data_IF_418696217791
#
_entry.id   IF_418696217791
#
_cell.length_a   1.000
_cell.length_b   1.000
_cell.length_c   1.000
_cell.angle_alpha   90.00
_cell.angle_beta   90.00
_cell.angle_gamma   90.00
#
_symmetry.space_group_name_H-M   'P 1'
#
loop_
_entity.id
_entity.type
_entity.pdbx_description
1 polymer ?
#
# COMPACT_ATOMS: atom_id res chain seq x y z
N UNK A 1 4.37 8.13 -10.09
CA UNK A 1 4.61 7.24 -10.45
C UNK A 1 3.10 6.88 -10.83
N UNK A 2 3.36 6.99 -12.48
CA UNK A 2 1.65 6.32 -12.93
C UNK A 2 1.42 4.92 -13.72
N UNK A 3 2.86 4.64 -14.36
CA UNK A 3 2.61 3.63 -15.35
C UNK A 3 2.43 2.18 -14.58
N UNK A 4 3.03 1.98 -13.62
CA UNK A 4 2.88 0.61 -12.75
C UNK A 4 1.27 0.21 -12.13
N UNK A 5 0.28 0.68 -11.91
CA UNK A 5 -0.94 0.65 -11.10
C UNK A 5 -1.39 0.58 -12.93
N UNK A 6 -1.53 0.61 -13.85
CA UNK A 6 -2.10 0.66 -15.36
C UNK A 6 -1.76 -0.63 -16.07
N UNK A 7 -0.05 -0.82 -15.67
CA UNK A 7 -0.06 -1.85 -16.85
C UNK A 7 0.12 -3.38 -16.06
N UNK A 8 -0.01 -3.42 -14.76
CA UNK A 8 0.88 -4.43 -14.06
C UNK A 8 -0.23 -4.94 -13.10
N UNK A 9 -0.59 -6.22 -13.41
CA UNK A 9 -1.35 -7.05 -11.90
C UNK A 9 -1.11 -7.50 -11.02
N UNK A 10 0.57 -7.99 -10.71
CA UNK A 10 1.29 -8.17 -9.89
C UNK A 10 2.98 -7.14 -10.05
N UNK A 11 3.48 -7.04 -8.74
CA UNK A 11 5.01 -6.58 -8.54
C UNK A 11 5.51 -7.38 -7.84
N UNK A 12 6.56 -7.41 -7.71
CA UNK A 12 7.83 -7.71 -6.91
C UNK A 12 9.08 -6.20 -6.86
N UNK A 13 9.14 -6.14 -4.92
CA UNK A 13 10.07 -5.36 -4.93
C UNK A 13 10.80 -5.58 -4.38
N UNK A 14 12.36 -5.27 -4.92
CA UNK A 14 13.77 -5.88 -4.89
C UNK A 14 14.48 -4.48 -4.08
N UNK A 15 15.36 -5.39 -2.60
CA UNK A 15 16.08 -4.98 -1.87
C UNK A 15 17.57 -5.51 -1.59
N UNK A 16 18.34 -5.18 -1.96
CA UNK A 16 19.82 -5.38 -2.10
C UNK A 16 20.01 -7.27 -2.80
N UNK A 17 18.59 -7.13 -3.91
CA UNK A 17 19.05 -8.00 -4.77
C UNK A 17 18.45 -9.33 -4.30
N UNK A 18 17.07 -9.09 -3.67
CA UNK A 18 16.64 -9.67 -3.09
C UNK A 18 14.99 -9.20 -3.47
N UNK A 19 14.17 -10.27 -3.36
CA UNK A 19 13.05 -10.35 -3.21
C UNK A 19 12.62 -9.70 -2.07
N UNK A 20 11.87 -8.30 -1.96
CA UNK A 20 11.51 -8.12 -0.37
C UNK A 20 10.31 -8.14 -0.03
N UNK A 21 9.54 -7.87 -1.20
CA UNK A 21 8.60 -7.98 -1.36
C UNK A 21 7.26 -8.23 -2.87
N UNK A 22 6.72 -9.08 -2.87
CA UNK A 22 5.70 -9.27 -4.06
C UNK A 22 4.16 -9.79 -3.74
N UNK A 23 3.42 -9.20 -4.68
CA UNK A 23 2.15 -9.73 -4.57
C UNK A 23 1.15 -8.45 -5.89
N UNK A 24 -0.47 -8.76 -5.57
CA UNK A 24 -1.10 -7.63 -6.50
C UNK A 24 -0.34 -5.96 -6.22
N UNK A 25 -0.69 -5.65 -7.28
CA UNK A 25 -0.22 -3.98 -7.28
C UNK A 25 -0.75 -3.27 -6.14
N UNK A 26 -2.47 -3.79 -5.90
CA UNK A 26 -3.40 -3.17 -5.78
C UNK A 26 -2.97 -3.35 -3.91
N UNK A 27 -2.95 -4.58 -3.51
CA UNK A 27 -2.55 -4.55 -2.60
C UNK A 27 -1.14 -4.38 -1.59
N UNK A 28 0.24 -3.99 -2.39
CA UNK A 28 1.35 -4.11 -2.37
C UNK A 28 1.48 -2.24 -2.16
N UNK A 29 0.55 -1.74 -2.83
CA UNK A 29 0.83 -0.20 -3.11
C UNK A 29 -0.22 0.51 -1.97
N UNK A 30 -0.95 -0.21 -1.29
CA UNK A 30 -2.30 -0.03 -0.79
C UNK A 30 -1.84 0.01 0.75
N UNK A 31 -1.07 -1.27 1.23
CA UNK A 31 -0.49 -1.73 2.64
C UNK A 31 0.95 -2.45 2.13
N UNK A 32 2.00 -1.67 1.40
CA UNK A 32 3.07 -2.28 1.80
C UNK A 32 3.63 -2.64 2.95
N UNK A 33 4.43 -3.79 3.11
CA UNK A 33 4.93 -4.66 4.40
C UNK A 33 6.45 -4.55 4.85
N UNK A 34 7.17 -4.55 3.42
CA UNK A 34 8.55 -4.61 3.38
C UNK A 34 8.81 -3.15 3.90
N UNK A 35 10.38 -2.94 4.64
CA UNK A 35 10.81 -1.31 4.76
C UNK A 35 11.02 -0.61 3.01
N UNK A 36 11.33 -1.29 2.10
CA UNK A 36 11.79 -1.09 0.95
C UNK A 36 10.18 -1.01 0.40
N UNK A 37 9.57 -1.85 0.22
CA UNK A 37 7.51 -0.98 0.05
C UNK A 37 7.33 0.28 0.62
N UNK A 38 7.13 0.19 1.88
CA UNK A 38 7.16 1.53 1.98
C UNK A 38 8.00 2.74 1.80
N UNK A 39 8.96 2.68 1.60
CA UNK A 39 9.90 3.73 0.77
C UNK A 39 9.66 4.05 -0.19
N UNK A 40 9.16 3.29 -0.59
CA UNK A 40 8.86 3.43 -2.34
C UNK A 40 7.44 3.99 -2.22
N UNK A 41 6.31 3.49 -1.51
CA UNK A 41 4.98 3.90 -1.85
C UNK A 41 4.61 5.11 -1.06
N UNK A 42 5.53 5.66 0.17
CA UNK A 42 5.15 6.79 1.16
C UNK A 42 6.95 7.18 1.10
N UNK A 43 7.32 7.97 0.09
CA UNK A 43 8.77 8.86 -0.10
C UNK A 43 8.76 9.91 1.40
N UNK A 44 9.41 10.22 1.83
CA UNK A 44 9.84 10.92 3.07
C UNK A 44 9.43 10.43 3.96
N UNK A 45 9.18 9.17 4.53
CA UNK A 45 9.21 8.77 5.97
C UNK A 45 7.65 8.89 7.03
N UNK A 46 6.55 9.43 5.64
CA UNK A 46 5.33 9.32 6.64
C UNK A 46 4.77 8.66 6.92
N UNK A 47 4.97 7.18 6.58
CA UNK A 47 4.85 6.05 7.35
C UNK A 47 4.85 5.96 8.71
N UNK A 48 6.54 6.51 8.98
CA UNK A 48 6.87 6.40 10.40
C UNK A 48 6.36 7.44 11.28
N UNK A 49 5.48 8.34 10.65
CA UNK A 49 4.68 8.94 11.50
C UNK A 49 2.79 8.35 11.24
N UNK A 50 2.77 7.87 11.00
CA UNK A 50 1.17 8.04 9.95
C UNK A 50 0.72 6.68 11.15
N UNK A 51 1.08 5.31 11.72
CA UNK A 51 0.41 4.56 12.28
C UNK A 51 1.09 3.77 12.91
N UNK A 52 1.11 3.72 14.46
CA UNK A 52 1.20 2.63 15.70
C UNK A 52 0.02 2.17 15.22
N UNK A 53 -0.06 1.24 14.58
CA UNK A 53 -1.98 0.27 15.07
C UNK A 53 -2.42 -0.14 16.56
N UNK A 54 -1.33 0.02 16.96
CA UNK A 54 -1.84 -0.05 18.53
C UNK A 54 -2.33 1.23 19.47
N UNK A 55 -1.43 2.37 18.95
CA UNK A 55 -1.90 3.54 19.26
C UNK A 55 -2.63 4.43 18.89
N UNK A 56 -3.47 4.03 17.94
CA UNK A 56 -4.28 5.01 16.90
C UNK A 56 -5.86 4.43 17.14
N UNK A 57 -6.70 5.14 17.51
CA UNK A 57 -8.42 5.00 17.52
C UNK A 57 -8.50 4.56 16.31
N UNK A 58 -8.78 3.21 16.09
CA UNK A 58 -9.37 2.66 14.83
C UNK A 58 -10.91 2.97 14.58
N UNK A 59 -11.45 3.48 13.29
CA UNK A 59 -13.26 2.96 12.88
C UNK A 59 -13.38 2.39 12.18
N UNK A 60 -14.35 1.42 12.29
CA UNK A 60 -14.10 0.57 10.84
C UNK A 60 -15.30 1.17 10.56
N UNK A 61 -15.35 1.43 9.30
CA UNK A 61 -16.48 2.29 7.94
C UNK A 61 -16.93 1.22 7.33
N UNK A 62 -18.39 1.07 7.83
CA UNK A 62 -19.51 -0.08 6.48
C UNK A 62 -19.90 0.57 6.08
N UNK A 63 -19.84 0.41 4.54
CA UNK A 63 -20.69 1.45 3.24
C UNK A 63 -21.59 0.18 2.89
N UNK A 64 -23.03 0.30 3.92
CA UNK A 64 -24.26 -0.44 3.60
C UNK A 64 -25.45 -0.49 2.01
N UNK A 65 -24.66 0.51 1.48
CA UNK A 65 -25.34 1.19 0.49
C UNK A 65 -24.57 1.47 -1.07
N UNK A 66 -23.99 0.82 -2.05
CA UNK A 66 -23.49 1.31 -3.32
C UNK A 66 -24.23 1.49 -4.24
N UNK A 67 -25.46 2.81 -3.74
CA UNK A 67 -25.65 3.64 -4.89
C UNK A 67 -25.32 4.46 -5.62
N UNK A 68 -24.36 3.69 -6.99
CA UNK A 68 -23.62 4.81 -7.83
C UNK A 68 -24.72 5.28 -8.65
N UNK A 69 -24.27 6.49 -8.67
CA UNK A 69 -25.55 7.46 -9.79
C UNK A 69 -24.94 7.05 -11.24
N UNK A 70 -25.84 6.78 -11.84
CA UNK A 70 -25.58 6.41 -13.72
C UNK A 70 -25.48 7.68 -14.09
#
# INVERSE_FOLDING_TARGET
MSVVKEVCSHVAILDDGCVAEEGLVAAVFAAPKSAAGRRLVFPGGVDTMVSDPAAERRVRLIFRDSRTTG
#
